data_IF_185773955097
#
_entry.id   IF_185773955097
#
_cell.length_a   1.000
_cell.length_b   1.000
_cell.length_c   1.000
_cell.angle_alpha   90.00
_cell.angle_beta   90.00
_cell.angle_gamma   90.00
#
_symmetry.space_group_name_H-M   'P 1'
#
loop_
_entity.id
_entity.type
_entity.pdbx_description
1 polymer ?
#
# COMPACT_ATOMS: atom_id res chain seq x y z
N UNK A 1 -23.94 7.34 -7.08
CA UNK A 1 -24.31 8.14 -7.56
C UNK A 1 -23.74 9.44 -8.19
N UNK A 2 -23.36 9.60 -9.36
CA UNK A 2 -22.39 10.94 -9.54
C UNK A 2 -23.22 11.82 -10.31
N UNK A 3 -23.14 13.02 -10.09
CA UNK A 3 -23.44 14.06 -11.14
C UNK A 3 -22.36 15.13 -11.64
N UNK A 4 -23.07 15.69 -12.47
CA UNK A 4 -21.99 17.22 -12.51
C UNK A 4 -23.14 18.49 -12.84
N UNK A 5 -22.04 18.86 -12.58
CA UNK A 5 -23.20 20.20 -12.28
C UNK A 5 -22.13 21.87 -12.57
N UNK A 6 -22.70 23.28 -13.50
CA UNK A 6 -22.05 24.82 -13.23
C UNK A 6 -21.94 25.29 -12.08
N UNK A 7 -20.70 26.26 -11.88
CA UNK A 7 -20.60 26.78 -10.99
C UNK A 7 -20.74 28.19 -11.71
N UNK A 8 -21.85 29.15 -11.35
CA UNK A 8 -22.10 30.21 -11.16
C UNK A 8 -20.96 31.54 -11.66
N UNK A 9 -19.95 31.46 -11.09
CA UNK A 9 -18.87 32.93 -11.36
C UNK A 9 -18.21 32.47 -12.30
N UNK A 10 -17.64 30.99 -12.64
CA UNK A 10 -16.96 30.55 -13.49
C UNK A 10 -17.08 29.96 -15.26
N UNK A 11 -18.26 29.21 -15.30
CA UNK A 11 -19.03 28.82 -15.87
C UNK A 11 -18.71 27.42 -16.05
N UNK A 12 -17.38 26.77 -15.01
CA UNK A 12 -16.79 25.79 -15.41
C UNK A 12 -17.92 24.27 -14.74
N UNK A 13 -17.84 22.77 -15.28
CA UNK A 13 -18.19 22.01 -14.67
C UNK A 13 -17.28 21.63 -13.79
N UNK A 14 -18.28 20.97 -12.75
CA UNK A 14 -17.91 20.08 -11.37
C UNK A 14 -18.27 18.93 -11.33
N UNK A 15 -17.61 17.74 -11.11
CA UNK A 15 -18.29 16.58 -10.50
C UNK A 15 -17.77 16.11 -9.43
N UNK A 16 -19.40 15.60 -8.51
CA UNK A 16 -19.60 15.07 -7.34
C UNK A 16 -20.03 13.75 -7.07
N UNK A 17 -19.78 13.51 -6.34
CA UNK A 17 -20.04 11.90 -6.05
C UNK A 17 -20.08 11.58 -4.28
N UNK A 18 -20.62 10.00 -4.05
CA UNK A 18 -20.39 9.73 -2.71
C UNK A 18 -19.39 8.25 -2.97
N UNK A 19 -18.34 8.51 -1.97
CA UNK A 19 -17.43 7.04 -2.30
C UNK A 19 -17.83 6.17 -1.13
N UNK A 20 -17.10 5.17 -0.82
CA UNK A 20 -17.10 4.43 0.28
C UNK A 20 -16.34 4.91 1.29
N UNK A 21 -16.64 5.21 2.47
CA UNK A 21 -15.68 5.16 3.78
C UNK A 21 -15.38 4.27 3.98
N UNK A 22 -14.30 4.53 4.29
CA UNK A 22 -13.11 3.10 5.03
C UNK A 22 -13.50 2.79 6.29
N UNK A 23 -13.84 3.67 7.26
CA UNK A 23 -14.38 3.33 8.65
C UNK A 23 -15.53 3.17 8.67
N UNK A 24 -16.80 3.52 8.67
CA UNK A 24 -17.87 3.40 8.16
C UNK A 24 -18.70 2.16 7.13
N UNK A 25 -18.05 2.06 6.18
CA UNK A 25 -18.20 1.15 5.27
C UNK A 25 -19.43 1.56 4.99
N UNK A 26 -19.93 2.84 4.59
CA UNK A 26 -21.13 3.16 4.10
C UNK A 26 -20.84 4.07 2.92
N UNK A 27 -21.57 4.65 1.69
CA UNK A 27 -20.94 5.53 0.68
C UNK A 27 -21.38 7.12 1.15
N UNK A 28 -21.05 7.32 2.02
CA UNK A 28 -21.41 8.36 3.09
C UNK A 28 -20.25 9.89 2.67
N UNK A 29 -19.53 9.35 2.18
CA UNK A 29 -18.47 10.17 1.76
C UNK A 29 -18.22 10.66 0.68
N UNK A 30 -18.68 12.30 0.59
CA UNK A 30 -19.15 13.09 -0.77
C UNK A 30 -17.28 14.05 -0.94
N UNK A 31 -17.10 13.52 -2.41
CA UNK A 31 -15.87 13.99 -2.79
C UNK A 31 -16.29 14.65 -4.14
N UNK A 32 -15.58 15.82 -4.53
CA UNK A 32 -15.64 17.08 -5.68
C UNK A 32 -14.52 17.10 -6.62
N UNK A 33 -14.57 17.11 -7.84
CA UNK A 33 -13.54 17.49 -8.49
C UNK A 33 -14.16 18.79 -9.91
N UNK A 34 -13.24 19.41 -10.37
CA UNK A 34 -13.30 20.55 -11.28
C UNK A 34 -12.85 19.68 -12.79
N UNK A 35 -14.05 19.54 -13.17
CA UNK A 35 -13.65 19.21 -14.76
C UNK A 35 -12.78 19.67 -16.09
N UNK A 36 -12.87 21.14 -14.92
CA UNK A 36 -11.85 21.92 -16.06
C UNK A 36 -11.86 22.41 -17.29
N UNK A 37 -13.80 22.04 -17.98
CA UNK A 37 -14.11 22.37 -19.07
C UNK A 37 -15.59 23.32 -18.60
N UNK A 38 -16.05 23.88 -19.57
CA UNK A 38 -17.28 24.82 -19.75
C UNK A 38 -18.24 24.28 -20.70
N UNK A 39 -17.60 23.35 -21.67
CA UNK A 39 -18.44 22.26 -22.04
C UNK A 39 -18.77 21.04 -21.62
N UNK A 40 -20.64 20.78 -21.83
CA UNK A 40 -21.11 19.59 -20.93
C UNK A 40 -20.88 18.45 -22.07
N UNK A 41 -20.57 18.33 -22.86
CA UNK A 41 -20.15 16.57 -23.69
C UNK A 41 -19.06 16.50 -23.05
N UNK A 42 -18.04 17.41 -23.47
CA UNK A 42 -16.65 16.73 -22.52
C UNK A 42 -16.89 16.61 -20.60
N UNK A 43 -17.46 17.58 -20.63
CA UNK A 43 -18.12 16.81 -18.89
C UNK A 43 -18.76 16.17 -18.54
N UNK A 44 -19.64 15.22 -19.31
CA UNK A 44 -20.13 14.14 -19.49
C UNK A 44 -19.16 13.11 -19.63
N UNK A 45 -17.76 12.93 -20.65
CA UNK A 45 -17.07 12.20 -20.90
C UNK A 45 -16.08 11.93 -20.19
N UNK A 46 -15.41 13.28 -19.01
CA UNK A 46 -14.54 13.43 -18.05
C UNK A 46 -15.65 12.47 -16.52
N UNK A 47 -16.93 12.41 -16.46
CA UNK A 47 -17.75 12.23 -15.51
C UNK A 47 -17.39 10.34 -15.20
N UNK A 48 -17.52 10.00 -16.76
CA UNK A 48 -17.87 8.79 -16.54
C UNK A 48 -16.49 8.30 -16.54
N UNK A 49 -15.03 8.45 -16.76
CA UNK A 49 -13.87 8.10 -16.64
C UNK A 49 -13.71 8.38 -15.25
N UNK A 50 -14.22 9.32 -14.21
CA UNK A 50 -14.15 9.18 -12.64
C UNK A 50 -14.72 8.36 -12.35
N UNK A 51 -16.09 8.17 -12.57
CA UNK A 51 -16.80 6.87 -12.25
C UNK A 51 -16.15 5.78 -12.09
N UNK A 52 -15.99 4.92 -13.32
CA UNK A 52 -14.54 4.26 -13.83
C UNK A 52 -14.04 3.86 -12.70
N UNK A 53 -13.28 4.87 -12.19
CA UNK A 53 -11.78 5.48 -11.38
C UNK A 53 -12.42 4.64 -10.01
N UNK A 54 -13.44 5.31 -9.45
CA UNK A 54 -14.02 5.25 -7.99
C UNK A 54 -14.59 3.84 -7.90
N UNK A 55 -14.95 3.02 -9.23
CA UNK A 55 -15.39 1.98 -9.19
C UNK A 55 -14.49 1.14 -9.08
N UNK A 56 -13.03 0.99 -9.66
CA UNK A 56 -11.87 0.13 -9.57
C UNK A 56 -11.41 0.57 -8.18
N UNK A 57 -11.62 1.71 -7.24
CA UNK A 57 -10.68 1.64 -6.24
C UNK A 57 -11.66 1.15 -5.42
N UNK A 58 -13.24 1.05 -5.37
CA UNK A 58 -14.07 0.31 -4.76
C UNK A 58 -13.68 -1.09 -4.38
N UNK A 59 -13.92 -1.84 -5.73
CA UNK A 59 -13.28 -3.45 -5.67
C UNK A 59 -11.88 -3.56 -5.04
N UNK A 60 -11.07 -2.95 -5.64
CA UNK A 60 -9.61 -3.31 -4.71
C UNK A 60 -9.50 -3.09 -3.52
N UNK A 61 -10.16 -2.14 -2.61
CA UNK A 61 -10.67 -1.69 -1.27
C UNK A 61 -10.97 -3.25 -0.29
N UNK A 62 -12.37 -3.77 -1.18
CA UNK A 62 -13.16 -4.67 -0.63
C UNK A 62 -11.91 -5.96 -0.68
N UNK A 63 -11.25 -6.11 -1.58
CA UNK A 63 -10.08 -7.45 -1.84
C UNK A 63 -9.47 -7.10 -0.93
N UNK A 64 -8.70 -5.61 -0.31
CA UNK A 64 -7.61 -5.73 0.86
C UNK A 64 -8.42 -6.23 1.88
N UNK A 65 -9.52 -5.73 2.72
CA UNK A 65 -10.20 -6.35 3.68
C UNK A 65 -10.21 -7.82 3.74
N UNK A 66 -9.78 -8.57 2.95
CA UNK A 66 -10.20 -9.97 2.99
C UNK A 66 -8.58 -10.61 2.75
N UNK A 67 -7.71 -10.16 2.47
CA UNK A 67 -6.34 -10.49 2.59
C UNK A 67 -5.63 -10.29 3.74
N UNK A 68 -5.84 -9.46 4.59
CA UNK A 68 -5.26 -9.01 5.64
C UNK A 68 -5.48 -10.44 6.76
N UNK A 69 -6.83 -11.21 6.90
CA UNK A 69 -6.82 -12.30 7.71
C UNK A 69 -6.41 -13.60 7.86
N UNK A 70 -5.89 -13.95 7.02
CA UNK A 70 -5.24 -15.29 6.36
C UNK A 70 -4.22 -15.59 7.62
N UNK A 71 -3.28 -14.52 7.38
CA UNK A 71 -1.56 -14.67 8.25
C UNK A 71 -2.37 -14.80 9.59
N UNK A 72 -3.15 -13.99 10.43
CA UNK A 72 -3.68 -14.11 11.49
C UNK A 72 -4.43 -16.00 11.76
N UNK A 73 -5.24 -16.35 11.34
CA UNK A 73 -5.49 -17.27 10.90
C UNK A 73 -4.26 -18.38 11.33
N UNK A 74 -3.55 -18.69 10.44
CA UNK A 74 -2.28 -18.98 10.55
C UNK A 74 -1.39 -19.22 11.86
N UNK A 75 -1.20 -18.14 11.88
CA UNK A 75 -0.75 -18.16 13.57
C UNK A 75 -1.49 -18.57 14.76
N UNK A 76 -2.71 -18.32 14.45
CA UNK A 76 -3.91 -18.93 15.51
C UNK A 76 -3.39 -20.45 15.90
N UNK A 77 -3.80 -21.32 14.68
CA UNK A 77 -3.39 -22.59 14.47
C UNK A 77 -2.15 -23.25 15.11
N UNK A 78 -1.21 -22.53 14.73
CA UNK A 78 0.39 -22.58 15.28
C UNK A 78 0.24 -22.99 16.56
N UNK A 79 -0.40 -21.94 17.15
CA UNK A 79 -0.39 -21.16 18.71
C UNK A 79 -1.37 -22.61 19.85
N UNK A 80 -2.53 -23.11 18.92
CA UNK A 80 -3.09 -23.74 19.58
C UNK A 80 -2.50 -25.15 19.54
N UNK A 81 -1.63 -25.75 18.48
CA UNK A 81 -1.04 -26.93 18.41
C UNK A 81 0.29 -26.72 19.56
N UNK A 82 0.68 -25.60 19.30
CA UNK A 82 2.29 -25.80 20.65
C UNK A 82 1.53 -26.27 21.45
N UNK A 83 0.35 -25.10 22.41
CA UNK A 83 -0.61 -25.84 23.80
C UNK A 83 -0.66 -27.21 23.74
N UNK A 84 -0.92 -28.27 22.74
CA UNK A 84 -1.46 -29.23 22.72
C UNK A 84 -0.35 -29.75 23.40
N UNK A 85 0.79 -29.91 22.14
CA UNK A 85 1.96 -30.55 22.19
C UNK A 85 2.39 -30.54 23.82
N UNK A 86 2.46 -29.05 24.48
CA UNK A 86 3.03 -29.14 25.47
C UNK A 86 2.24 -29.69 26.96
N UNK A 87 0.87 -29.53 26.68
CA UNK A 87 -0.08 -30.59 27.56
C UNK A 87 0.13 -31.72 27.43
N UNK A 88 0.44 -32.47 26.13
CA UNK A 88 0.94 -33.68 26.18
C UNK A 88 2.05 -34.04 26.58
N UNK A 89 3.39 -33.54 26.71
CA UNK A 89 4.39 -33.68 26.98
C UNK A 89 4.70 -33.56 28.30
N UNK A 90 4.04 -32.29 29.17
CA UNK A 90 3.52 -32.00 31.03
C UNK A 90 3.35 -33.59 31.33
N UNK A 91 1.60 -34.01 30.78
CA UNK A 91 1.13 -35.18 31.63
C UNK A 91 2.08 -36.40 31.15
N UNK A 92 2.82 -36.51 30.20
CA UNK A 92 3.69 -37.87 30.18
C UNK A 92 4.89 -37.55 31.38
N UNK A 93 5.24 -36.55 31.29
CA UNK A 93 6.34 -36.31 32.75
C UNK A 93 5.74 -36.88 33.78
N UNK A 94 4.15 -36.12 34.15
CA UNK A 94 3.92 -36.34 35.61
C UNK A 94 3.21 -38.23 35.85
N UNK A 95 2.80 -38.60 34.44
CA UNK A 95 2.59 -39.93 34.81
C UNK A 95 3.94 -41.21 34.53
N UNK A 96 4.85 -40.61 34.24
CA UNK A 96 6.09 -41.47 34.11
C UNK A 96 7.13 -41.84 35.82
N UNK A 97 6.07 -40.53 36.32
CA UNK A 97 6.84 -40.40 37.92
C UNK A 97 5.74 -41.17 38.58
N UNK A 98 4.90 -41.74 38.40
CA UNK A 98 4.46 -42.64 39.35
C UNK A 98 3.96 -43.87 39.29
N UNK A 99 4.51 -44.62 38.23
CA UNK A 99 4.69 -45.59 37.82
C UNK A 99 6.04 -46.39 38.51
N UNK A 100 7.11 -45.91 38.68
CA UNK A 100 8.30 -45.98 39.65
C UNK A 100 8.27 -46.32 40.95
N UNK A 101 7.21 -45.61 41.59
CA UNK A 101 6.72 -45.39 43.12
C UNK A 101 5.70 -46.61 43.81
N UNK A 102 5.20 -46.81 42.92
CA UNK A 102 3.78 -48.15 43.26
C UNK A 102 3.83 -49.15 42.92
N UNK A 103 4.98 -49.98 43.04
CA UNK A 103 5.18 -51.41 42.65
C UNK A 103 5.29 -52.49 44.04
N UNK A 104 4.79 -51.73 44.93
CA UNK A 104 4.94 -53.14 45.87
C UNK A 104 3.79 -52.46 46.68
N UNK A 105 2.69 -53.35 47.04
CA UNK A 105 1.90 -54.16 48.02
C UNK A 105 0.66 -54.70 47.53
N UNK A 106 0.76 -55.81 47.52
CA UNK A 106 -0.55 -57.11 47.01
C UNK A 106 -1.80 -57.50 47.94
N UNK A 107 -2.42 -57.45 47.77
CA UNK A 107 -3.70 -58.54 48.33
C UNK A 107 -4.24 -57.48 49.91
N UNK A 108 -5.87 -57.72 49.83
CA UNK A 108 -6.81 -58.75 49.38
C UNK A 108 -8.17 -58.16 49.80
N UNK A 109 -8.52 -59.64 48.58
CA UNK A 109 -10.13 -59.77 49.41
C UNK A 109 -11.17 -58.97 50.04
N UNK A 110 -12.65 -58.71 49.16
CA UNK A 110 -13.76 -59.44 49.29
C UNK A 110 -15.15 -58.78 49.08
N UNK A 111 -16.03 -59.50 48.63
CA UNK A 111 -17.62 -58.81 48.46
C UNK A 111 -18.02 -58.23 47.29
N UNK A 112 -18.64 -59.21 46.51
CA UNK A 112 -20.08 -59.50 46.59
C UNK A 112 -21.22 -58.29 46.08
N UNK A 113 -21.98 -57.32 45.50
CA UNK A 113 -23.20 -57.86 45.73
C UNK A 113 -23.68 -57.93 43.80
N UNK A 114 -24.40 -58.58 43.58
CA UNK A 114 -25.28 -58.44 42.48
C UNK A 114 -25.91 -57.70 42.00
N UNK A 115 -26.50 -57.30 40.72
CA UNK A 115 -27.54 -57.60 40.48
C UNK A 115 -27.75 -57.00 38.63
N UNK A 116 -27.96 -58.02 37.48
CA UNK A 116 -28.12 -57.99 35.97
C UNK A 116 -29.19 -56.93 35.57
N UNK A 117 -28.47 -55.80 34.29
CA UNK A 117 -29.59 -56.27 33.48
C UNK A 117 -28.64 -56.19 32.31
N UNK A 118 -28.44 -57.23 31.50
CA UNK A 118 -29.19 -57.65 30.05
C UNK A 118 -28.90 -57.37 28.71
N UNK A 119 -28.20 -57.76 27.79
CA UNK A 119 -28.39 -57.85 26.56
C UNK A 119 -27.91 -56.71 25.35
N UNK A 120 -27.82 -56.84 24.46
CA UNK A 120 -27.22 -57.75 23.02
C UNK A 120 -25.98 -57.01 22.35
N UNK A 121 -25.21 -57.63 22.44
CA UNK A 121 -24.47 -57.39 21.04
C UNK A 121 -24.81 -57.39 19.91
N UNK A 122 -23.46 -56.18 19.27
CA UNK A 122 -22.32 -57.64 18.97
C UNK A 122 -21.41 -56.40 17.56
N UNK A 123 -20.06 -56.45 18.53
CA UNK A 123 -18.63 -56.20 17.85
C UNK A 123 -18.75 -57.20 16.77
N UNK A 124 -17.72 -57.06 15.78
CA UNK A 124 -16.12 -56.62 15.58
C UNK A 124 -16.00 -55.80 14.99
N UNK A 125 -14.82 -54.77 15.11
CA UNK A 125 -13.19 -54.89 15.42
C UNK A 125 -12.17 -54.81 14.02
N UNK A 126 -11.18 -54.06 13.97
CA UNK A 126 -10.23 -54.14 13.48
C UNK A 126 -9.94 -53.41 11.95
N UNK A 127 -9.62 -52.43 12.20
CA UNK A 127 -8.34 -51.54 11.33
C UNK A 127 -6.88 -53.41 11.29
N UNK A 128 -6.41 -53.29 10.13
CA UNK A 128 -4.70 -52.84 10.14
C UNK A 128 -4.01 -52.75 9.13
N UNK A 129 -3.31 -52.07 9.45
CA UNK A 129 -1.75 -51.45 8.70
C UNK A 129 -1.19 -52.24 7.93
N UNK A 130 -0.13 -52.19 7.39
CA UNK A 130 1.33 -51.54 6.59
C UNK A 130 1.42 -51.65 5.42
N UNK A 131 2.01 -50.51 4.83
CA UNK A 131 3.63 -50.31 4.44
C UNK A 131 3.73 -50.88 3.34
N UNK A 132 4.17 -49.77 2.35
CA UNK A 132 5.34 -49.99 1.68
C UNK A 132 5.49 -50.74 0.58
N UNK A 133 5.71 -49.98 -0.45
CA UNK A 133 7.13 -50.09 -1.71
C UNK A 133 6.70 -50.05 -3.52
N UNK A 134 7.01 -49.17 -4.29
CA UNK A 134 7.52 -49.16 -5.47
C UNK A 134 6.71 -49.87 -6.85
N UNK A 135 6.69 -48.81 -7.80
CA UNK A 135 6.96 -48.53 -9.08
C UNK A 135 6.31 -47.87 -9.88
N UNK A 136 6.03 -46.45 -10.73
CA UNK A 136 7.30 -46.31 -11.73
C UNK A 136 6.60 -46.62 -12.87
N UNK A 137 5.74 -45.80 -14.01
CA UNK A 137 6.17 -45.83 -14.99
C UNK A 137 5.59 -44.54 -16.18
N UNK A 138 6.48 -43.06 -16.10
CA UNK A 138 7.01 -42.37 -17.33
C UNK A 138 5.60 -42.19 -18.05
N UNK A 139 5.24 -40.69 -18.32
CA UNK A 139 5.19 -40.63 -20.03
C UNK A 139 6.00 -38.95 -20.04
N UNK A 140 7.26 -38.69 -20.67
CA UNK A 140 7.92 -37.84 -20.39
C UNK A 140 7.14 -36.58 -21.86
N UNK A 141 7.10 -34.98 -21.71
CA UNK A 141 8.10 -34.27 -21.91
C UNK A 141 7.74 -33.68 -23.60
N UNK A 142 7.41 -32.94 -24.46
CA UNK A 142 8.11 -32.40 -24.82
C UNK A 142 7.91 -31.06 -25.08
N UNK A 143 9.02 -30.38 -24.18
CA UNK A 143 10.06 -28.95 -24.54
C UNK A 143 10.70 -28.92 -25.85
N UNK A 144 10.59 -27.90 -27.14
CA UNK A 144 11.40 -26.97 -27.74
C UNK A 144 11.65 -25.77 -27.73
N UNK A 145 13.14 -25.51 -27.28
CA UNK A 145 13.64 -24.36 -27.56
C UNK A 145 14.45 -24.67 -28.80
N UNK A 146 14.81 -23.50 -28.70
CA UNK A 146 16.16 -22.60 -29.15
C UNK A 146 15.95 -22.07 -30.84
N UNK A 147 16.23 -20.91 -31.66
CA UNK A 147 17.49 -20.89 -32.08
C UNK A 147 17.88 -19.22 -32.10
N UNK A 148 18.85 -18.93 -31.87
CA UNK A 148 19.76 -17.60 -31.07
C UNK A 148 20.22 -17.19 -32.79
N UNK A 149 20.74 -15.65 -32.83
CA UNK A 149 21.03 -15.22 -34.24
C UNK A 149 20.27 -14.16 -34.99
N UNK A 150 20.07 -12.89 -34.70
CA UNK A 150 20.77 -12.17 -35.91
C UNK A 150 20.96 -10.40 -34.47
N UNK A 151 21.95 -10.10 -34.87
CA UNK A 151 22.54 -8.91 -34.00
C UNK A 151 21.47 -7.50 -35.34
N UNK A 152 21.47 -6.57 -34.94
CA UNK A 152 21.58 -5.10 -34.90
C UNK A 152 20.08 -4.76 -35.94
N UNK A 153 18.89 -4.64 -34.80
CA UNK A 153 18.72 -3.05 -34.71
C UNK A 153 17.68 -2.91 -34.40
N UNK A 154 17.92 -2.35 -32.54
CA UNK A 154 16.85 -1.78 -31.40
C UNK A 154 17.99 -0.38 -31.24
N UNK A 155 17.52 0.07 -31.80
CA UNK A 155 16.97 2.10 -31.38
C UNK A 155 16.02 2.06 -30.71
N UNK A 156 15.89 1.68 -29.51
CA UNK A 156 14.71 1.88 -28.32
C UNK A 156 15.62 3.23 -27.76
N UNK A 157 15.07 4.36 -28.01
CA UNK A 157 15.87 5.96 -27.46
C UNK A 157 14.69 5.32 -26.10
N UNK A 158 15.30 4.64 -24.94
CA UNK A 158 14.88 4.85 -23.57
C UNK A 158 16.08 5.81 -22.96
N UNK A 159 15.29 6.61 -22.78
CA UNK A 159 15.69 8.14 -22.16
C UNK A 159 15.58 7.39 -20.97
N UNK A 160 16.81 6.98 -19.72
CA UNK A 160 17.19 6.88 -18.41
C UNK A 160 16.50 8.20 -18.18
N UNK A 161 15.74 7.99 -16.89
CA UNK A 161 14.92 9.15 -15.93
C UNK A 161 16.27 9.23 -15.22
N UNK A 162 16.83 10.11 -15.41
CA UNK A 162 17.81 10.28 -14.90
C UNK A 162 17.56 11.19 -13.40
N UNK A 163 17.67 10.52 -11.85
CA UNK A 163 17.57 11.51 -11.18
C UNK A 163 18.27 12.64 -11.18
N UNK A 164 17.42 13.95 -11.13
CA UNK A 164 18.57 14.88 -10.63
C UNK A 164 19.18 15.59 -9.80
N UNK A 165 20.50 15.65 -9.86
CA UNK A 165 21.39 16.02 -8.55
C UNK A 165 20.63 17.34 -8.09
N UNK A 166 20.16 17.12 -6.72
CA UNK A 166 19.38 18.11 -5.62
C UNK A 166 20.62 18.21 -4.78
N UNK A 167 19.97 19.66 -4.38
CA UNK A 167 20.55 20.15 -2.47
C UNK A 167 19.41 20.38 -1.80
N UNK A 168 18.98 19.72 -0.77
CA UNK A 168 18.03 20.69 0.15
C UNK A 168 18.69 21.53 0.60
N UNK A 169 18.10 23.12 0.49
CA UNK A 169 18.73 23.81 0.99
C UNK A 169 17.92 24.34 2.92
N UNK A 170 16.66 24.37 2.93
CA UNK A 170 16.06 24.92 3.94
C UNK A 170 14.46 23.91 4.03
N UNK A 171 14.28 23.62 5.01
CA UNK A 171 13.34 22.68 5.43
C UNK A 171 12.85 23.65 6.61
N UNK A 172 11.03 24.09 6.39
CA UNK A 172 10.46 24.76 7.69
C UNK A 172 9.28 23.98 7.63
N UNK A 173 9.38 23.49 9.07
CA UNK A 173 8.04 23.09 9.82
C UNK A 173 6.71 24.12 10.10
N UNK A 174 5.77 23.60 9.32
CA UNK A 174 4.69 25.25 9.83
C UNK A 174 3.52 24.69 10.93
N UNK A 175 3.58 25.35 11.69
CA UNK A 175 2.33 25.14 12.94
C UNK A 175 1.38 25.42 12.39
N UNK A 176 0.96 23.95 11.60
CA UNK A 176 -0.88 24.00 12.08
C UNK A 176 -0.91 22.45 12.20
N UNK A 177 -2.30 22.64 12.45
CA UNK A 177 -3.28 20.87 13.12
C UNK A 177 -2.32 19.81 11.98
N UNK A 178 -2.20 20.08 10.34
CA UNK A 178 -2.21 19.38 9.29
C UNK A 178 -0.43 18.94 9.43
N UNK A 179 0.46 18.82 10.43
CA UNK A 179 1.66 18.68 10.34
C UNK A 179 2.47 18.63 8.95
N UNK A 180 2.75 20.11 8.87
CA UNK A 180 2.95 20.50 6.99
C UNK A 180 4.47 20.63 7.48
N UNK A 181 5.02 20.29 6.21
CA UNK A 181 6.42 20.81 6.06
C UNK A 181 6.35 21.63 4.41
N UNK A 182 7.58 21.92 4.71
CA UNK A 182 8.08 23.28 3.48
C UNK A 182 9.51 22.31 3.04
N UNK A 183 9.67 22.20 2.18
CA UNK A 183 11.07 21.47 1.57
C UNK A 183 11.47 22.79 0.43
N UNK A 184 12.85 23.47 0.18
CA UNK A 184 13.14 24.74 -0.75
C UNK A 184 14.53 23.88 -1.18
N UNK A 185 14.55 23.19 -2.05
CA UNK A 185 15.80 22.45 -3.23
C UNK A 185 15.87 23.57 -4.23
N UNK A 186 17.28 22.63 -4.39
CA UNK A 186 18.01 23.23 -5.70
C UNK A 186 18.29 22.05 -6.80
N UNK A 187 18.34 22.13 -8.00
CA UNK A 187 18.42 21.36 -8.82
C UNK A 187 19.41 21.88 -9.74
N UNK A 188 20.50 20.88 -10.62
CA UNK A 188 21.09 21.49 -12.16
C UNK A 188 20.18 21.83 -13.30
N UNK A 189 20.96 22.51 -13.55
CA UNK A 189 19.59 23.12 -14.79
C UNK A 189 19.10 22.11 -16.52
N UNK A 190 19.38 20.86 -15.71
CA UNK A 190 18.94 19.79 -17.19
C UNK A 190 18.32 18.73 -16.60
N UNK A 191 17.03 19.36 -16.16
CA UNK A 191 16.08 18.61 -15.66
C UNK A 191 14.74 18.63 -16.95
N UNK A 192 14.01 17.50 -17.18
CA UNK A 192 12.79 17.41 -17.97
C UNK A 192 11.70 17.67 -16.81
N UNK A 193 10.10 17.71 -17.39
CA UNK A 193 9.30 18.61 -16.07
C UNK A 193 8.91 16.93 -15.14
N UNK A 194 9.21 15.87 -15.91
CA UNK A 194 8.85 14.41 -15.33
C UNK A 194 10.11 14.04 -14.52
N UNK A 195 11.55 14.81 -14.65
CA UNK A 195 12.46 14.49 -13.77
C UNK A 195 11.96 15.30 -12.71
N UNK A 196 11.62 16.46 -12.69
CA UNK A 196 11.50 17.13 -11.49
C UNK A 196 9.96 16.64 -10.81
N UNK A 197 9.43 16.29 -11.40
CA UNK A 197 8.11 15.31 -10.38
C UNK A 197 8.68 13.98 -10.08
N UNK A 198 9.29 13.06 -10.31
CA UNK A 198 10.11 12.21 -9.83
C UNK A 198 10.99 12.27 -8.62
N UNK A 199 11.39 13.53 -8.87
CA UNK A 199 12.17 14.14 -7.68
C UNK A 199 11.30 14.71 -6.42
N UNK A 200 10.28 15.66 -6.77
CA UNK A 200 9.08 15.48 -6.11
C UNK A 200 8.39 14.38 -5.13
N UNK A 201 8.01 13.35 -5.81
CA UNK A 201 7.56 12.10 -5.00
C UNK A 201 8.72 11.13 -4.47
N UNK A 202 10.47 11.49 -4.75
CA UNK A 202 11.08 11.18 -4.07
C UNK A 202 11.22 11.60 -2.29
N UNK A 203 11.45 12.40 -2.83
CA UNK A 203 11.19 13.84 -1.77
C UNK A 203 10.23 13.42 -0.85
N UNK A 204 8.92 13.48 -1.10
CA UNK A 204 7.73 13.03 -0.75
C UNK A 204 7.91 11.48 0.08
N UNK A 205 8.66 10.58 -0.11
CA UNK A 205 9.07 9.45 0.37
C UNK A 205 10.21 9.95 1.60
N UNK A 206 10.83 10.60 1.66
CA UNK A 206 11.84 10.77 2.81
C UNK A 206 11.36 11.59 3.52
N UNK A 207 10.07 12.55 3.80
CA UNK A 207 9.28 13.04 5.15
C UNK A 207 7.91 12.10 5.21
N UNK A 208 7.66 10.76 5.54
CA UNK A 208 6.38 10.61 5.68
C UNK A 208 6.14 10.92 7.04
N UNK A 209 6.75 11.37 7.90
CA UNK A 209 6.30 12.10 9.36
C UNK A 209 5.54 12.76 8.92
N UNK A 210 5.71 13.85 7.78
CA UNK A 210 4.59 14.90 7.56
C UNK A 210 3.32 14.56 7.22
N UNK A 211 2.02 15.06 7.55
CA UNK A 211 1.12 14.67 6.60
C UNK A 211 0.32 15.17 5.73
N UNK A 212 1.41 16.37 5.42
CA UNK A 212 1.19 17.57 4.18
C UNK A 212 2.59 18.10 3.63
N UNK A 213 2.83 18.43 2.56
CA UNK A 213 4.43 18.49 1.90
C UNK A 213 4.07 19.57 1.15
N UNK A 214 4.97 20.41 0.86
CA UNK A 214 5.20 21.64 -0.34
C UNK A 214 6.44 21.54 -0.85
N UNK A 215 7.12 21.66 -1.68
CA UNK A 215 8.53 21.22 -2.36
C UNK A 215 8.59 22.50 -3.03
N UNK A 216 9.40 23.52 -3.14
CA UNK A 216 9.91 24.02 -4.21
C UNK A 216 10.59 23.87 -4.57
N UNK A 217 11.52 23.72 -6.29
CA UNK A 217 12.95 23.58 -6.46
C UNK A 217 12.96 24.46 -7.27
N UNK A 218 14.20 24.64 -7.45
CA UNK A 218 14.86 25.98 -7.92
C UNK A 218 15.79 25.65 -8.50
N UNK A 219 16.58 26.63 -9.12
CA UNK A 219 17.92 26.46 -10.35
C UNK A 219 18.72 26.10 -9.35
N UNK A 220 20.22 25.88 -9.52
CA UNK A 220 21.12 25.78 -8.65
C UNK A 220 22.05 26.80 -9.35
N UNK A 221 21.61 27.93 -9.28
CA UNK A 221 22.54 29.46 -9.35
C UNK A 221 22.61 30.25 -8.65
N UNK A 222 23.23 31.04 -8.56
CA UNK A 222 23.64 32.22 -6.82
C UNK A 222 21.64 32.64 -6.57
N UNK A 223 20.79 33.25 -7.93
CA UNK A 223 19.17 33.57 -8.07
C UNK A 223 18.73 32.29 -6.95
N UNK A 224 18.47 31.32 -7.95
CA UNK A 224 17.93 30.44 -7.13
C UNK A 224 18.06 29.47 -5.58
N UNK A 225 19.66 29.73 -5.30
CA UNK A 225 19.54 29.61 -4.00
C UNK A 225 19.03 30.93 -3.17
N UNK A 226 19.36 32.09 -2.86
CA UNK A 226 18.97 33.14 -2.66
C UNK A 226 17.76 32.84 -2.33
N UNK A 227 16.73 32.38 -3.62
CA UNK A 227 15.61 31.74 -3.82
C UNK A 227 15.00 30.80 -2.38
N UNK A 228 15.94 30.05 -2.56
CA UNK A 228 15.61 28.98 -1.39
C UNK A 228 15.73 29.52 -0.04
N UNK A 229 16.80 29.97 0.27
CA UNK A 229 17.47 30.86 1.34
C UNK A 229 16.47 31.80 1.99
N UNK A 230 15.06 32.13 1.44
CA UNK A 230 14.24 33.20 1.31
C UNK A 230 14.85 34.66 1.47
N UNK A 231 16.20 34.90 0.74
CA UNK A 231 16.75 36.16 0.91
C UNK A 231 16.37 36.89 -0.63
N UNK A 232 15.07 37.17 -0.97
CA UNK A 232 14.83 37.33 -2.03
C UNK A 232 14.89 39.64 -2.16
N UNK A 233 15.44 39.80 -1.19
CA UNK A 233 15.22 41.41 -1.39
C UNK A 233 15.84 41.46 -2.74
N UNK A 234 16.96 41.43 -2.89
CA UNK A 234 17.82 41.78 -4.06
C UNK A 234 17.38 41.34 -5.15
N UNK A 235 16.73 40.27 -5.47
CA UNK A 235 15.92 39.30 -6.66
C UNK A 235 14.99 40.18 -7.80
N UNK A 236 15.01 40.62 -8.74
CA UNK A 236 14.18 40.71 -9.44
C UNK A 236 13.00 39.73 -9.75
N UNK A 237 12.23 40.77 -9.97
CA UNK A 237 10.81 39.70 -10.20
C UNK A 237 11.07 38.48 -11.56
N UNK A 238 11.35 39.10 -12.50
CA UNK A 238 11.67 38.25 -13.90
C UNK A 238 12.73 36.95 -13.47
N UNK A 239 13.89 37.75 -12.44
CA UNK A 239 15.02 36.15 -12.39
C UNK A 239 13.53 35.24 -11.08
N UNK A 240 12.95 35.71 -10.16
CA UNK A 240 12.27 34.77 -9.76
C UNK A 240 11.39 33.50 -10.37
N UNK A 241 10.92 34.25 -11.12
CA UNK A 241 10.04 33.48 -12.45
C UNK A 241 11.09 32.57 -13.01
N UNK A 242 12.37 32.83 -13.24
CA UNK A 242 12.81 31.93 -14.07
C UNK A 242 13.74 30.98 -13.58
N UNK A 243 13.74 31.66 -12.21
CA UNK A 243 14.31 30.49 -11.01
C UNK A 243 13.62 29.78 -9.99
N UNK A 244 12.65 29.83 -10.19
CA UNK A 244 11.71 29.20 -9.39
C UNK A 244 10.94 27.87 -10.62
N UNK A 245 11.68 27.00 -10.37
CA UNK A 245 11.54 25.62 -11.23
C UNK A 245 10.33 24.83 -11.28
N UNK A 246 9.86 24.61 -10.41
CA UNK A 246 8.74 23.44 -9.68
C UNK A 246 8.11 24.13 -8.18
N UNK A 247 6.91 23.74 -8.31
CA UNK A 247 6.14 23.48 -7.18
C UNK A 247 5.36 22.39 -6.84
N UNK A 248 5.56 21.54 -6.17
CA UNK A 248 4.56 20.38 -5.76
C UNK A 248 4.03 20.26 -4.50
N UNK A 249 2.80 20.03 -4.36
CA UNK A 249 2.45 19.65 -3.04
C UNK A 249 1.67 18.40 -3.39
N UNK A 250 1.60 17.86 -1.78
CA UNK A 250 0.80 16.83 -1.41
C UNK A 250 0.00 16.93 -0.20
N UNK A 251 -1.28 16.23 -0.13
CA UNK A 251 -2.50 16.60 0.81
C UNK A 251 -3.36 15.01 0.97
N UNK A 252 -3.18 14.11 2.04
CA UNK A 252 -4.18 13.12 2.13
C UNK A 252 -5.71 13.25 1.32
N UNK A 253 -6.22 14.47 1.64
CA UNK A 253 -7.81 15.35 1.45
C UNK A 253 -7.06 15.77 -0.13
N UNK A 254 -6.43 16.46 -0.74
CA UNK A 254 -6.21 17.07 -1.93
C UNK A 254 -5.47 16.51 -3.03
N UNK A 255 -4.78 15.45 -2.58
CA UNK A 255 -3.78 14.85 -3.52
C UNK A 255 -2.69 15.03 -3.59
N UNK A 256 -2.21 15.16 -4.75
CA UNK A 256 -1.02 15.21 -5.23
C UNK A 256 -0.85 16.71 -6.49
N UNK A 257 -0.06 17.49 -6.27
CA UNK A 257 -0.41 18.61 -7.37
C UNK A 257 1.24 18.94 -7.37
N UNK A 258 1.55 19.38 -8.93
CA UNK A 258 2.64 20.21 -9.49
C UNK A 258 2.87 20.71 -10.89
N UNK A 259 3.34 22.10 -10.80
CA UNK A 259 3.36 23.13 -11.27
C UNK A 259 4.84 22.80 -11.91
N UNK A 260 4.86 22.87 -13.06
CA UNK A 260 6.27 23.08 -13.37
C UNK A 260 6.98 24.37 -13.88
N UNK A 261 5.78 25.48 -14.19
CA UNK A 261 6.18 26.82 -14.19
C UNK A 261 4.91 27.56 -12.58
N UNK A 262 5.86 27.70 -11.56
CA UNK A 262 5.39 28.29 -10.58
C UNK A 262 5.23 29.97 -10.87
N UNK A 263 6.47 30.13 -11.66
CA UNK A 263 6.93 31.44 -11.98
C UNK A 263 5.09 32.71 -12.25
N UNK A 264 4.39 31.44 -12.66
CA UNK A 264 3.37 32.37 -13.41
C UNK A 264 2.62 32.84 -12.48
N UNK A 265 2.66 32.53 -10.81
CA UNK A 265 2.25 33.45 -9.81
C UNK A 265 2.86 34.64 -9.29
N UNK A 266 3.80 35.20 -9.61
CA UNK A 266 4.68 35.99 -9.80
C UNK A 266 4.18 37.62 -10.43
N UNK A 267 3.07 37.35 -11.57
CA UNK A 267 2.65 38.38 -12.29
C UNK A 267 1.44 39.09 -11.96
N UNK A 268 0.78 38.53 -11.53
CA UNK A 268 -0.79 38.74 -10.92
C UNK A 268 -0.43 40.43 -10.47
N UNK A 269 0.05 41.06 -9.31
CA UNK A 269 -0.03 42.04 -8.59
C UNK A 269 1.10 43.04 -8.70
#
# INVERSE_FOLDING_TARGET
MSSIYKKGRDGYFYYQTYILNTETGKKDKKIFHSLGTKDEKIAEEKKILLDRRYEEKNKNQGNQKFKRNKKLYFYSIILISMVIYFFNYFQNLFLKKESDLFSSYSLSDTLNDEIKISSMAKNPILVPSSENIYQSKNHSIDTIMTNNNDLNKIKDDQEITLLPTYKIIRTERLPNSFNQIKVYATIDSIVTSDGMLFLCEKLKEEYLEFTSIIICLYANNKDGIEMAKNNNAKISKHLMKKNWLAMYTFNPVEGKYFDDNPGLYLGLY
#
